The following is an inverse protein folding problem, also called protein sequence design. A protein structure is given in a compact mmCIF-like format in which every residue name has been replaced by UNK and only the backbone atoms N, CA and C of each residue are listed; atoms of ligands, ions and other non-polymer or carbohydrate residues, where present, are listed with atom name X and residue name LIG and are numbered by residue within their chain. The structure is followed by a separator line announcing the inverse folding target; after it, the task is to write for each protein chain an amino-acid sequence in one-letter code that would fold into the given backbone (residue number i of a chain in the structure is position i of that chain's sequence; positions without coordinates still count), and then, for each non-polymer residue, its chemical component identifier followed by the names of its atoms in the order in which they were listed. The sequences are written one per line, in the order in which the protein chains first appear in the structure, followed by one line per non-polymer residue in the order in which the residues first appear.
data_IF_871825007245
#
_entry.id   IF_871825007245
#
_cell.length_a   1.000
_cell.length_b   1.000
_cell.length_c   1.000
_cell.angle_alpha   90.00
_cell.angle_beta   90.00
_cell.angle_gamma   90.00
#
_symmetry.space_group_name_H-M   'P 1'
#
loop_
_entity.id
_entity.type
_entity.pdbx_description
1 polymer ?
#
# COMPACT_ATOMS: atom_id res chain seq x y z
N UNK A 1 14.69 -6.03 -1.74
CA UNK A 1 13.72 -5.30 -2.04
C UNK A 1 13.90 -4.79 -3.32
N UNK A 2 12.65 -4.82 -4.07
CA UNK A 2 12.19 -5.01 -6.07
C UNK A 2 12.48 -3.78 -5.86
N UNK A 3 13.60 -3.39 -7.48
CA UNK A 3 13.85 -2.14 -7.52
C UNK A 3 13.08 -2.05 -9.16
N UNK A 4 12.56 -0.64 -9.16
CA UNK A 4 12.39 -0.54 -10.10
C UNK A 4 12.97 0.52 -11.26
N UNK A 5 12.98 0.42 -12.65
CA UNK A 5 13.31 1.25 -13.21
C UNK A 5 12.68 1.43 -14.65
N UNK A 6 12.81 3.17 -15.08
CA UNK A 6 11.66 3.38 -15.88
C UNK A 6 13.06 3.90 -16.79
N UNK A 7 12.26 3.98 -18.09
CA UNK A 7 13.19 4.68 -19.21
C UNK A 7 12.48 6.68 -19.72
N UNK A 8 12.97 7.29 -19.78
CA UNK A 8 12.78 8.31 -19.98
C UNK A 8 11.50 8.97 -20.59
N UNK A 9 11.38 7.78 -21.23
CA UNK A 9 9.81 8.35 -22.35
C UNK A 9 8.70 7.97 -21.41
N UNK A 10 9.08 6.65 -20.72
CA UNK A 10 7.91 6.04 -19.66
C UNK A 10 7.56 6.98 -18.62
N UNK A 11 8.71 8.25 -18.12
CA UNK A 11 8.80 8.68 -16.98
C UNK A 11 7.77 10.31 -17.49
N UNK A 12 8.37 10.28 -19.24
CA UNK A 12 7.64 11.96 -19.44
C UNK A 12 6.07 11.86 -19.82
N UNK A 13 6.07 10.43 -20.13
CA UNK A 13 4.74 10.46 -20.39
C UNK A 13 3.78 10.55 -19.23
N UNK A 14 4.30 9.52 -18.16
CA UNK A 14 3.88 9.73 -16.59
C UNK A 14 3.59 11.05 -15.96
N UNK A 15 4.90 12.02 -15.89
CA UNK A 15 4.61 13.60 -15.84
C UNK A 15 4.38 14.49 -16.86
N UNK A 16 3.60 14.22 -18.24
CA UNK A 16 3.17 15.06 -19.29
C UNK A 16 4.01 15.77 -19.81
N UNK A 17 5.24 15.34 -19.47
CA UNK A 17 6.61 16.25 -20.11
C UNK A 17 7.50 15.80 -21.35
N UNK A 18 7.59 16.21 -21.85
CA UNK A 18 9.33 15.60 -23.24
C UNK A 18 10.05 14.27 -22.72
N UNK A 19 10.47 13.37 -23.41
CA UNK A 19 11.55 12.93 -23.07
C UNK A 19 13.05 13.99 -22.35
N UNK A 20 13.06 14.68 -23.63
CA UNK A 20 13.88 15.58 -22.81
C UNK A 20 14.40 16.52 -22.03
N UNK A 21 13.49 17.19 -21.61
CA UNK A 21 12.61 17.74 -20.15
C UNK A 21 12.67 16.83 -18.69
N UNK A 22 12.20 15.78 -19.16
CA UNK A 22 12.27 14.29 -18.48
C UNK A 22 14.20 14.30 -18.25
N UNK A 23 14.83 13.92 -18.64
CA UNK A 23 16.27 14.03 -18.42
C UNK A 23 16.83 14.67 -18.15
N UNK A 24 16.77 16.13 -18.59
CA UNK A 24 17.15 17.41 -17.73
C UNK A 24 16.87 17.34 -16.41
N UNK A 25 15.66 17.31 -16.05
CA UNK A 25 14.70 16.88 -14.88
C UNK A 25 15.90 16.04 -13.78
N UNK A 26 16.05 14.99 -14.43
CA UNK A 26 16.26 13.49 -13.92
C UNK A 26 18.02 13.93 -13.47
N UNK A 27 18.32 14.54 -14.28
CA UNK A 27 19.99 15.20 -14.12
C UNK A 27 20.50 15.73 -13.42
N UNK A 28 19.22 17.29 -13.17
CA UNK A 28 19.43 18.16 -12.34
C UNK A 28 18.98 17.62 -11.01
N UNK A 29 18.00 16.51 -10.47
CA UNK A 29 17.52 16.01 -9.40
C UNK A 29 19.21 14.83 -9.16
N UNK A 30 19.93 14.49 -9.85
CA UNK A 30 20.69 13.81 -9.55
C UNK A 30 20.61 12.62 -9.20
N UNK A 31 19.19 11.83 -10.06
CA UNK A 31 18.51 10.40 -10.14
C UNK A 31 19.80 9.81 -10.13
N UNK A 32 19.86 8.05 -9.94
CA UNK A 32 20.49 6.77 -10.54
C UNK A 32 19.98 6.51 -11.74
N UNK A 33 20.93 6.79 -12.85
CA UNK A 33 20.67 6.22 -14.09
C UNK A 33 21.49 5.61 -14.68
N UNK A 34 21.43 3.96 -15.19
CA UNK A 34 21.99 2.92 -15.94
C UNK A 34 21.53 2.91 -17.60
N UNK A 35 22.51 2.70 -17.82
CA UNK A 35 22.74 2.70 -19.39
C UNK A 35 22.09 1.05 -19.61
N UNK A 36 21.43 0.48 -20.59
CA UNK A 36 21.38 -0.60 -20.75
C UNK A 36 21.86 -1.31 -22.24
N UNK A 37 21.82 -2.54 -22.23
CA UNK A 37 22.39 -3.02 -23.63
C UNK A 37 21.63 -3.15 -24.41
N UNK A 38 19.69 -2.93 -24.71
CA UNK A 38 19.59 -2.26 -25.79
C UNK A 38 19.26 -0.46 -26.28
N UNK A 39 20.50 0.16 -25.26
CA UNK A 39 20.98 1.48 -25.64
C UNK A 39 20.00 2.68 -25.00
N UNK A 40 19.34 2.07 -24.23
CA UNK A 40 18.46 2.82 -23.85
C UNK A 40 19.19 3.35 -22.40
N UNK A 41 18.82 4.34 -21.42
CA UNK A 41 19.28 4.91 -20.69
C UNK A 41 17.86 4.92 -19.01
N UNK A 42 17.82 3.99 -18.37
CA UNK A 42 17.15 3.52 -17.45
C UNK A 42 17.49 4.40 -15.90
N UNK A 43 16.52 5.32 -15.41
CA UNK A 43 16.23 5.72 -13.92
C UNK A 43 15.99 4.83 -13.12
N UNK A 44 16.42 4.87 -12.02
CA UNK A 44 16.12 4.06 -10.94
C UNK A 44 15.05 4.80 -10.35
N UNK A 45 13.97 4.48 -9.33
CA UNK A 45 12.94 4.95 -9.35
C UNK A 45 12.55 4.86 -7.83
N UNK A 46 12.04 5.72 -6.90
CA UNK A 46 11.76 5.83 -5.60
C UNK A 46 10.91 4.72 -5.31
N UNK A 47 10.62 4.20 -4.17
CA UNK A 47 9.63 3.25 -3.95
C UNK A 47 7.91 4.11 -3.92
N UNK A 48 8.05 5.13 -4.20
CA UNK A 48 6.89 5.70 -3.92
C UNK A 48 6.66 6.17 -5.69
N UNK A 49 7.15 6.47 -6.30
CA UNK A 49 7.22 7.18 -7.67
C UNK A 49 7.24 5.23 -8.42
N UNK A 50 7.67 4.17 -8.16
CA UNK A 50 7.89 2.88 -8.54
C UNK A 50 6.02 2.42 -8.55
N UNK A 51 5.61 2.74 -7.22
CA UNK A 51 4.01 2.68 -7.25
C UNK A 51 3.23 2.84 -8.33
N UNK A 52 3.49 4.58 -8.24
CA UNK A 52 2.53 5.36 -9.12
C UNK A 52 2.21 4.93 -10.41
N UNK A 53 3.76 4.89 -11.12
CA UNK A 53 4.04 4.51 -12.32
C UNK A 53 3.31 2.77 -12.93
N UNK A 54 3.42 2.16 -11.80
CA UNK A 54 3.11 0.35 -11.95
C UNK A 54 1.63 0.67 -12.02
N UNK A 55 0.63 1.65 -11.07
CA UNK A 55 -0.69 1.64 -11.03
C UNK A 55 -1.24 2.57 -12.49
N UNK A 56 -0.31 3.54 -12.62
CA UNK A 56 -0.52 4.08 -14.36
C UNK A 56 -0.69 3.08 -15.52
N UNK A 57 0.23 2.08 -15.23
CA UNK A 57 0.53 1.38 -16.36
C UNK A 57 -0.87 0.20 -16.04
N UNK A 58 -1.19 -0.63 -14.79
CA UNK A 58 -2.18 -1.68 -14.92
C UNK A 58 -3.73 -0.20 -15.34
N UNK A 59 -3.83 0.79 -15.29
CA UNK A 59 -5.11 1.98 -15.39
C UNK A 59 -4.91 1.81 -17.14
N UNK A 60 -3.63 1.61 -17.93
CA UNK A 60 -3.65 1.88 -19.13
C UNK A 60 -3.48 0.44 -20.06
N UNK A 61 -3.95 -0.27 -19.23
CA UNK A 61 -3.88 -1.79 -19.50
C UNK A 61 -5.25 -2.11 -19.46
N UNK A 62 -5.99 -2.05 -18.45
CA UNK A 62 -7.47 -2.27 -18.00
C UNK A 62 -8.66 -1.16 -18.95
N UNK A 63 -7.85 -0.41 -19.38
CA UNK A 63 -8.29 0.90 -20.38
C UNK A 63 -8.65 0.94 -21.41
N UNK A 64 -7.71 -0.14 -22.49
CA UNK A 64 -7.02 -0.13 -23.64
C UNK A 64 -7.14 -1.50 -23.78
N UNK A 65 -7.54 -3.05 -24.32
CA UNK A 65 -7.18 -4.08 -25.12
C UNK A 65 -6.72 -4.40 -26.40
N UNK A 66 -5.44 -4.41 -26.07
CA UNK A 66 -4.56 -4.84 -27.31
C UNK A 66 -3.40 -4.98 -26.91
N UNK A 67 -3.09 -6.28 -26.38
CA UNK A 67 -1.80 -6.99 -26.35
C UNK A 67 -1.75 -7.40 -27.74
N UNK A 68 -0.64 -6.74 -28.58
CA UNK A 68 0.07 -7.22 -29.62
C UNK A 68 1.41 -6.74 -28.97
N UNK A 69 2.51 -7.61 -29.59
CA UNK A 69 3.70 -7.71 -29.27
C UNK A 69 4.16 -7.98 -27.90
N UNK A 70 4.73 -9.20 -27.81
CA UNK A 70 5.37 -9.91 -27.53
C UNK A 70 5.39 -11.13 -28.32
N UNK A 71 6.29 -11.73 -28.93
CA UNK A 71 6.01 -12.94 -29.83
C UNK A 71 6.54 -14.46 -29.01
N UNK A 72 5.52 -14.64 -28.55
CA UNK A 72 5.71 -16.19 -27.91
C UNK A 72 4.98 -17.03 -29.38
N UNK A 73 5.68 -17.86 -29.83
CA UNK A 73 5.21 -18.35 -30.64
C UNK A 73 4.22 -20.02 -30.21
N UNK A 74 2.88 -19.41 -30.20
CA UNK A 74 2.76 -20.95 -30.45
C UNK A 74 1.32 -20.85 -31.59
N UNK A 75 1.33 -21.93 -32.27
CA UNK A 75 0.14 -22.48 -33.82
C UNK A 75 -1.36 -22.46 -32.83
N UNK A 76 -1.94 -22.00 -34.33
CA UNK A 76 -3.50 -22.77 -33.89
C UNK A 76 -4.82 -22.32 -33.12
N UNK A 77 -5.66 -21.97 -33.91
CA UNK A 77 -7.13 -21.79 -33.99
C UNK A 77 -7.75 -21.88 -33.33
N UNK A 78 -8.36 -20.86 -32.36
CA UNK A 78 -10.23 -20.66 -32.94
C UNK A 78 -10.90 -19.26 -32.24
N UNK A 79 -11.35 -18.81 -33.75
CA UNK A 79 -12.36 -17.77 -33.57
C UNK A 79 -13.62 -18.48 -32.90
N UNK A 80 -14.03 -18.16 -31.42
CA UNK A 80 -14.90 -18.69 -30.86
C UNK A 80 -15.61 -17.51 -29.69
N UNK A 81 -16.73 -16.44 -30.16
CA UNK A 81 -17.63 -16.37 -28.95
C UNK A 81 -17.22 -15.68 -27.74
N UNK A 82 -17.00 -14.37 -27.72
CA UNK A 82 -17.35 -13.60 -26.31
C UNK A 82 -18.23 -13.89 -25.33
N UNK A 83 -17.57 -14.63 -24.62
CA UNK A 83 -18.24 -15.50 -23.41
C UNK A 83 -17.86 -14.45 -22.43
N UNK A 84 -18.68 -13.58 -21.38
CA UNK A 84 -17.84 -12.86 -20.25
C UNK A 84 -17.99 -13.76 -19.86
N UNK A 85 -16.21 -13.96 -19.51
CA UNK A 85 -15.45 -15.18 -18.13
C UNK A 85 -16.01 -14.83 -17.33
N UNK A 86 -16.71 -16.09 -16.29
CA UNK A 86 -17.16 -16.07 -15.30
C UNK A 86 -15.45 -15.84 -14.46
N UNK A 87 -15.30 -15.36 -13.70
CA UNK A 87 -14.36 -14.74 -12.79
C UNK A 87 -13.35 -15.95 -12.39
N UNK A 88 -12.37 -16.26 -12.35
CA UNK A 88 -11.40 -17.51 -12.61
C UNK A 88 -11.60 -17.64 -10.93
N UNK A 89 -11.98 -18.64 -10.95
CA UNK A 89 -12.38 -19.97 -9.10
C UNK A 89 -11.52 -19.79 -8.30
N UNK A 90 -10.29 -19.67 -8.65
CA UNK A 90 -8.93 -18.69 -7.87
C UNK A 90 -8.91 -17.29 -7.24
N UNK A 91 -9.62 -16.58 -8.41
CA UNK A 91 -9.74 -15.31 -7.94
C UNK A 91 -10.65 -14.99 -6.83
N UNK A 92 -11.89 -15.56 -6.87
CA UNK A 92 -13.08 -15.70 -6.20
C UNK A 92 -12.74 -16.33 -4.95
N UNK A 93 -11.68 -17.16 -5.25
CA UNK A 93 -11.42 -17.88 -3.76
C UNK A 93 -10.51 -16.61 -2.98
N UNK A 94 -9.18 -16.23 -3.57
CA UNK A 94 -8.51 -15.74 -2.84
C UNK A 94 -9.07 -14.04 -2.67
N UNK A 95 -10.11 -13.75 -3.24
CA UNK A 95 -11.03 -12.32 -3.14
C UNK A 95 -11.73 -12.55 -1.22
N UNK A 96 -12.25 -14.29 -1.08
CA UNK A 96 -12.76 -14.47 -0.05
C UNK A 96 -11.79 -14.62 0.78
N UNK A 97 -10.94 -14.73 0.94
CA UNK A 97 -9.72 -15.24 1.85
C UNK A 97 -9.29 -13.94 2.61
N UNK A 98 -9.03 -12.56 1.70
CA UNK A 98 -9.27 -11.10 1.96
C UNK A 98 -10.07 -10.81 2.63
N UNK A 99 -11.28 -10.75 2.50
CA UNK A 99 -12.11 -10.46 3.19
C UNK A 99 -12.44 -11.39 4.38
N UNK A 100 -12.01 -12.43 4.46
CA UNK A 100 -12.12 -13.12 5.93
C UNK A 100 -11.17 -12.28 6.73
N UNK A 101 -10.05 -12.59 6.27
CA UNK A 101 -8.52 -11.91 6.78
C UNK A 101 -9.44 -10.23 7.70
N UNK A 102 -9.48 -9.42 6.51
CA UNK A 102 -9.72 -7.79 6.59
C UNK A 102 -10.67 -8.18 7.69
N UNK A 103 -11.72 -9.10 8.14
CA UNK A 103 -12.87 -9.08 8.95
C UNK A 103 -12.54 -9.47 10.19
N UNK A 104 -11.67 -10.60 10.52
CA UNK A 104 -10.98 -10.97 12.04
C UNK A 104 -9.74 -9.92 12.23
N UNK A 105 -9.59 -9.01 11.62
CA UNK A 105 -8.38 -7.78 11.66
C UNK A 105 -9.21 -6.94 12.54
N UNK A 106 -10.69 -6.51 11.92
CA UNK A 106 -11.00 -5.76 12.22
C UNK A 106 -11.67 -6.12 13.78
N UNK A 107 -12.06 -7.11 13.90
CA UNK A 107 -12.88 -7.89 15.47
C UNK A 107 -11.48 -7.54 16.25
N UNK A 108 -10.72 -8.39 15.85
CA UNK A 108 -9.21 -8.11 16.79
C UNK A 108 -9.31 -6.74 17.43
N UNK A 109 -9.26 -5.55 16.43
CA UNK A 109 -9.24 -3.98 16.89
C UNK A 109 -9.60 -4.05 17.70
N UNK A 110 -10.85 -4.09 17.68
CA UNK A 110 -12.76 -3.04 18.32
C UNK A 110 -12.24 -4.44 19.52
N UNK A 111 -11.58 -5.47 19.79
CA UNK A 111 -11.48 -5.90 21.12
C UNK A 111 -10.40 -5.17 21.79
N UNK A 112 -9.44 -4.81 21.12
CA UNK A 112 -8.21 -4.01 21.53
C UNK A 112 -8.30 -2.60 22.33
N UNK A 113 -8.95 -1.87 21.27
CA UNK A 113 -9.48 -0.83 21.94
C UNK A 113 -10.72 -1.11 23.16
N UNK A 114 -11.65 -1.67 23.55
CA UNK A 114 -12.11 -2.08 24.32
C UNK A 114 -11.22 -2.46 25.70
N UNK A 115 -10.42 -3.48 25.26
CA UNK A 115 -9.71 -3.48 26.71
C UNK A 115 -8.70 -2.29 27.00
N UNK A 116 -8.58 -1.66 26.03
CA UNK A 116 -7.60 -0.16 26.36
C UNK A 116 -8.34 0.83 27.12
N UNK A 117 -10.00 1.00 26.92
CA UNK A 117 -10.36 1.49 27.48
C UNK A 117 -10.70 1.05 29.21
N UNK A 118 -10.94 -0.24 29.41
CA UNK A 118 -11.32 -1.24 30.74
C UNK A 118 -9.75 -0.44 31.06
N UNK A 119 -8.48 -0.58 31.02
CA UNK A 119 -7.29 -0.61 31.60
C UNK A 119 -7.53 1.40 31.95
N UNK A 120 -7.50 2.10 31.02
CA UNK A 120 -7.85 3.56 31.53
C UNK A 120 -9.13 3.46 33.03
N UNK A 121 -10.22 2.82 32.83
CA UNK A 121 -10.93 3.04 33.72
C UNK A 121 -10.71 2.49 35.11
N UNK A 122 -10.20 1.20 34.82
CA UNK A 122 -9.19 0.81 36.39
C UNK A 122 -8.30 1.07 36.91
N UNK A 123 -7.77 2.36 35.83
CA UNK A 123 -6.52 3.07 36.32
C UNK A 123 -6.90 4.31 37.04
N UNK A 124 -7.36 4.85 36.87
CA UNK A 124 -9.25 6.09 36.82
C UNK A 124 -9.23 5.67 38.15
N UNK A 125 -9.66 4.59 38.61
CA UNK A 125 -10.36 4.49 40.14
C UNK A 125 -9.30 3.99 40.71
N UNK A 126 -7.88 3.62 40.50
CA UNK A 126 -7.17 3.02 41.31
C UNK A 126 -6.27 4.20 42.07
N UNK A 127 -6.51 5.13 40.92
CA UNK A 127 -6.03 6.65 41.42
C UNK A 127 -6.97 7.14 42.34
N UNK A 128 -8.45 7.15 42.20
CA UNK A 128 -9.05 7.60 43.30
C UNK A 128 -9.46 7.04 44.31
N UNK A 129 -8.91 5.47 44.76
CA UNK A 129 -8.56 4.85 45.55
C UNK A 129 -7.43 5.52 46.70
N UNK A 130 -6.36 5.23 45.89
CA UNK A 130 -4.99 5.62 46.32
C UNK A 130 -5.43 6.97 46.99
N UNK A 131 -5.95 8.27 46.28
CA UNK A 131 -6.14 9.99 47.15
C UNK A 131 -7.38 9.54 48.17
N UNK A 132 -8.38 9.16 48.31
CA UNK A 132 -8.91 8.71 49.26
C UNK A 132 -8.41 7.86 50.78
N UNK A 133 -7.47 6.89 50.48
CA UNK A 133 -6.56 6.17 51.34
C UNK A 133 -5.61 7.43 51.89
N UNK A 134 -5.50 8.41 51.20
CA UNK A 134 -4.40 9.50 51.76
C UNK A 134 -4.87 10.22 52.66
N UNK A 135 -6.33 10.54 52.19
CA UNK A 135 -7.34 11.50 52.82
C UNK A 135 -7.41 10.54 54.05
N UNK A 136 -8.11 9.62 54.17
CA UNK A 136 -8.05 8.85 55.84
C UNK A 136 -6.74 8.41 56.30
N UNK A 137 -5.79 8.58 55.97
CA UNK A 137 -4.83 7.97 56.58
C UNK A 137 -4.08 10.13 57.46
N UNK A 138 -4.59 11.03 56.48
CA UNK A 138 -4.21 12.24 57.39
C UNK A 138 -5.40 13.11 58.21
N UNK A 139 -6.27 12.16 58.70
CA UNK A 139 -7.37 12.14 59.66
C UNK A 139 -7.11 12.20 61.01
N UNK A 140 -6.68 11.25 60.91
CA UNK A 140 -6.07 11.42 62.85
C UNK A 140 -5.30 12.74 63.22
N UNK A 141 -4.78 12.80 62.24
CA UNK A 141 -3.35 13.94 62.55
C UNK A 141 -4.32 15.46 62.40
N UNK A 142 -5.56 15.41 62.19
CA UNK A 142 -6.10 16.80 61.85
C UNK A 142 -7.07 17.17 63.37
N UNK A 143 -7.55 15.65 63.72
CA UNK A 143 -8.50 15.47 65.31
C UNK A 143 -7.60 15.99 66.34
N UNK A 144 -5.83 16.03 66.66
CA UNK A 144 -4.72 16.14 67.96
C UNK A 144 -4.09 17.54 67.45
N UNK A 145 -4.89 18.50 66.55
CA UNK A 145 -3.92 19.87 66.13
C UNK A 145 -5.71 20.61 66.58
#
# INVERSE_FOLDING_TARGET
MPQIWATYDELAEHFGRTPAETRDAVIAAAWPRRQCSDGQTRVKLTPTLGVELTRAYIRSVDGGGSTTDLPIASDAAATAAVTPASPSPDLARLQAELNQIRSVLSSALLDLAAERERTATLSSELLRLTVQQADWQAEPARRVA
#
